data_IF_478055508101
#
_entry.id   IF_478055508101
#
_cell.length_a   1.000
_cell.length_b   1.000
_cell.length_c   1.000
_cell.angle_alpha   90.00
_cell.angle_beta   90.00
_cell.angle_gamma   90.00
#
_symmetry.space_group_name_H-M   'P 1'
#
loop_
_entity.id
_entity.type
_entity.pdbx_description
1 polymer ?
#
# COMPACT_ATOMS: atom_id res chain seq x y z
N UNK A 1 -21.95 -12.20 -31.69
CA UNK A 1 -23.27 -11.60 -30.72
C UNK A 1 -23.63 -12.00 -29.29
N UNK A 2 -23.69 -13.23 -29.36
CA UNK A 2 -24.37 -13.98 -28.03
C UNK A 2 -23.94 -13.96 -26.98
N UNK A 3 -22.39 -14.24 -27.46
CA UNK A 3 -21.49 -14.20 -26.08
C UNK A 3 -21.62 -13.21 -25.08
N UNK A 4 -21.53 -11.96 -25.49
CA UNK A 4 -21.26 -10.57 -25.16
C UNK A 4 -22.64 -10.85 -24.24
N UNK A 5 -24.10 -10.58 -24.47
CA UNK A 5 -25.26 -10.26 -24.34
C UNK A 5 -25.50 -11.33 -22.64
N UNK A 6 -24.86 -12.54 -23.02
CA UNK A 6 -25.00 -13.37 -21.58
C UNK A 6 -24.01 -12.97 -19.98
N UNK A 7 -22.87 -12.33 -20.61
CA UNK A 7 -22.09 -11.97 -19.57
C UNK A 7 -22.15 -10.47 -19.14
N UNK A 8 -22.13 -9.65 -19.89
CA UNK A 8 -23.01 -8.32 -19.30
C UNK A 8 -24.20 -8.28 -18.07
N UNK A 9 -25.38 -8.75 -18.21
CA UNK A 9 -26.15 -8.97 -17.26
C UNK A 9 -25.52 -9.37 -15.57
N UNK A 10 -24.77 -10.50 -15.91
CA UNK A 10 -23.78 -11.41 -14.79
C UNK A 10 -22.98 -10.14 -14.69
N UNK A 11 -22.08 -9.42 -15.10
CA UNK A 11 -21.07 -8.44 -14.50
C UNK A 11 -21.77 -6.75 -14.26
N UNK A 12 -22.97 -6.28 -14.24
CA UNK A 12 -23.78 -5.77 -13.84
C UNK A 12 -24.24 -5.90 -12.95
N UNK A 13 -24.89 -7.02 -12.35
CA UNK A 13 -25.03 -7.84 -10.74
C UNK A 13 -23.75 -7.62 -10.17
N UNK A 14 -23.12 -8.08 -10.66
CA UNK A 14 -21.30 -7.87 -9.62
C UNK A 14 -21.04 -6.36 -9.45
N UNK A 15 -21.56 -5.75 -10.53
CA UNK A 15 -21.05 -4.30 -10.54
C UNK A 15 -21.16 -3.56 -8.69
N UNK A 16 -22.19 -3.54 -8.10
CA UNK A 16 -22.06 -2.90 -6.85
C UNK A 16 -21.29 -3.62 -6.01
N UNK A 17 -20.78 -4.45 -5.78
CA UNK A 17 -19.77 -5.08 -5.07
C UNK A 17 -17.75 -4.89 -5.59
N UNK A 18 -18.25 -4.83 -7.11
CA UNK A 18 -16.58 -4.79 -7.20
C UNK A 18 -16.68 -2.93 -7.07
N UNK A 19 -17.88 -2.16 -7.10
CA UNK A 19 -17.69 -0.68 -7.30
C UNK A 19 -17.20 -0.47 -5.43
N UNK A 20 -17.61 -1.20 -4.76
CA UNK A 20 -17.66 -1.12 -3.00
C UNK A 20 -16.19 -1.28 -2.46
N UNK A 21 -16.03 -2.51 -3.59
CA UNK A 21 -14.34 -3.12 -3.23
C UNK A 21 -13.79 -2.03 -3.87
N UNK A 22 -13.51 -1.33 -4.90
CA UNK A 22 -13.18 -0.54 -5.60
C UNK A 22 -12.95 1.18 -4.75
N UNK A 23 -13.65 1.06 -4.22
CA UNK A 23 -13.87 2.47 -3.35
C UNK A 23 -13.44 2.47 -1.69
N UNK A 24 -13.32 1.36 -0.91
CA UNK A 24 -13.19 0.29 0.12
C UNK A 24 -12.09 0.18 0.44
N UNK A 25 -11.48 -0.58 -0.51
CA UNK A 25 -10.15 -0.98 -0.62
C UNK A 25 -8.82 0.04 -1.18
N UNK A 26 -9.29 0.30 -2.57
CA UNK A 26 -8.23 0.90 -3.45
C UNK A 26 -8.72 2.48 -2.90
N UNK A 27 -9.32 2.94 -2.47
CA UNK A 27 -9.45 4.22 -1.69
C UNK A 27 -8.69 4.31 -0.62
N UNK A 28 -8.38 3.43 0.42
CA UNK A 28 -8.27 2.96 1.74
C UNK A 28 -6.46 3.20 1.49
N UNK A 29 -6.13 2.10 -0.21
CA UNK A 29 -4.94 1.85 -0.48
C UNK A 29 -4.14 3.21 -1.03
N UNK A 30 -5.10 3.86 -1.70
CA UNK A 30 -4.62 5.02 -2.43
C UNK A 30 -4.03 6.53 -1.23
N UNK A 31 -4.91 5.84 -0.28
CA UNK A 31 -5.05 7.30 0.95
C UNK A 31 -3.45 6.46 1.81
N UNK A 32 -3.26 5.58 1.83
CA UNK A 32 -2.05 5.01 2.87
C UNK A 32 -0.58 5.44 1.71
N UNK A 33 -0.75 5.42 0.52
CA UNK A 33 0.37 5.41 -0.61
C UNK A 33 0.59 6.76 -0.63
N UNK A 34 -1.05 7.77 -0.46
CA UNK A 34 -0.59 9.50 -0.40
C UNK A 34 0.13 9.56 1.12
N UNK A 35 0.00 9.11 2.06
CA UNK A 35 0.32 9.17 3.19
C UNK A 35 1.89 8.90 3.46
N UNK A 36 2.61 7.73 2.96
CA UNK A 36 3.49 7.24 2.34
C UNK A 36 4.86 8.51 2.04
N UNK A 37 4.22 9.15 1.36
CA UNK A 37 5.01 10.10 0.06
C UNK A 37 4.73 11.39 0.86
N UNK A 38 4.12 11.71 2.36
CA UNK A 38 4.29 12.91 2.46
C UNK A 38 5.35 13.10 3.69
N UNK A 39 5.64 14.48 3.82
CA UNK A 39 6.79 14.78 4.50
C UNK A 39 5.87 14.92 5.77
N UNK A 40 7.10 14.15 7.07
CA UNK A 40 6.47 14.44 8.87
C UNK A 40 7.85 15.21 9.59
N UNK A 41 7.07 15.59 10.21
CA UNK A 41 8.19 16.22 11.02
C UNK A 41 7.40 15.15 12.85
N UNK A 42 8.76 15.85 13.46
CA UNK A 42 8.84 15.09 14.92
C UNK A 42 7.34 16.22 16.12
N UNK A 43 7.00 16.09 16.52
CA UNK A 43 5.43 16.61 17.47
C UNK A 43 6.00 17.58 18.29
N UNK A 44 7.56 17.01 18.72
CA UNK A 44 8.08 17.60 20.17
C UNK A 44 9.26 18.71 19.50
N UNK A 45 9.91 18.30 18.67
CA UNK A 45 11.26 18.99 18.14
C UNK A 45 10.95 19.24 16.96
N UNK A 46 9.70 19.80 16.35
CA UNK A 46 9.39 20.65 15.13
C UNK A 46 10.83 19.97 13.53
N UNK A 47 11.45 19.15 14.02
CA UNK A 47 12.16 18.26 12.93
C UNK A 47 11.88 17.05 11.93
N UNK A 48 12.33 17.72 10.64
CA UNK A 48 12.04 16.73 9.67
C UNK A 48 12.56 15.31 9.71
N UNK A 49 11.39 14.43 10.10
CA UNK A 49 11.77 12.99 10.00
C UNK A 49 11.69 12.26 8.54
N UNK A 50 10.82 12.60 7.80
CA UNK A 50 10.85 12.47 6.58
C UNK A 50 10.68 13.21 5.81
N UNK A 51 11.81 12.91 4.79
CA UNK A 51 11.79 14.66 3.87
C UNK A 51 10.18 14.40 2.68
N UNK A 52 9.57 13.75 2.78
CA UNK A 52 8.78 13.18 1.74
C UNK A 52 8.62 12.22 0.69
N UNK A 53 8.03 12.16 -0.56
CA UNK A 53 8.41 11.05 -2.15
C UNK A 53 9.51 10.38 -2.09
N UNK A 54 9.87 10.33 -2.44
CA UNK A 54 11.10 9.04 -3.08
C UNK A 54 11.98 9.00 -1.54
N UNK A 55 12.56 9.86 -0.84
CA UNK A 55 13.52 10.48 -0.26
C UNK A 55 13.05 9.29 0.88
N UNK A 56 11.52 9.31 1.23
CA UNK A 56 11.45 8.65 2.53
C UNK A 56 11.73 6.51 2.69
N UNK A 57 11.52 6.32 0.86
CA UNK A 57 11.50 5.16 0.90
C UNK A 57 13.35 4.77 0.82
N UNK A 58 13.88 5.87 0.50
CA UNK A 58 15.50 5.64 0.13
C UNK A 58 16.35 5.61 1.21
N UNK A 59 15.69 6.65 2.38
CA UNK A 59 16.17 7.11 4.17
C UNK A 59 15.78 5.70 4.95
N UNK A 60 14.69 4.98 4.53
CA UNK A 60 13.79 3.89 5.59
C UNK A 60 15.11 2.36 4.73
N UNK A 61 15.19 2.29 3.51
CA UNK A 61 15.88 1.32 2.92
C UNK A 61 17.41 1.45 2.96
N UNK A 62 18.21 2.41 4.03
CA UNK A 62 19.35 2.77 3.56
C UNK A 62 19.55 2.40 5.73
N UNK A 63 18.81 2.22 6.24
CA UNK A 63 18.58 2.34 7.64
C UNK A 63 18.79 0.88 8.70
N UNK A 64 20.09 0.55 9.03
CA UNK A 64 20.60 -0.35 9.30
C UNK A 64 19.39 -1.43 9.90
N UNK A 65 18.92 -0.83 11.18
CA UNK A 65 17.75 -1.15 11.69
C UNK A 65 16.47 -2.02 11.00
N UNK A 66 16.03 -1.14 10.09
CA UNK A 66 15.52 -1.60 9.36
C UNK A 66 15.77 -2.59 8.06
N UNK A 67 17.14 -2.75 7.89
CA UNK A 67 17.56 -3.44 6.81
C UNK A 67 18.24 -5.21 7.84
N UNK A 68 18.19 -5.07 8.67
CA UNK A 68 17.70 -6.53 9.90
C UNK A 68 16.91 -6.58 10.18
N UNK A 69 16.06 -6.12 10.24
CA UNK A 69 14.20 -6.57 10.34
C UNK A 69 13.72 -7.23 9.39
N UNK A 70 14.33 -6.81 8.07
CA UNK A 70 13.75 -7.07 6.65
C UNK A 70 14.69 -8.78 6.65
N UNK A 71 15.66 -8.86 6.75
CA UNK A 71 16.60 -10.17 6.60
C UNK A 71 15.86 -10.79 8.11
N UNK A 72 15.81 -10.54 9.11
CA UNK A 72 15.08 -11.78 9.86
C UNK A 72 13.67 -11.51 9.64
N UNK A 73 12.93 -10.99 8.83
CA UNK A 73 11.47 -11.25 8.39
C UNK A 73 11.68 -12.14 7.29
N UNK A 74 12.83 -12.49 6.20
CA UNK A 74 13.39 -13.29 5.19
C UNK A 74 13.10 -14.50 5.94
N UNK A 75 14.00 -14.54 7.32
CA UNK A 75 14.93 -15.72 7.32
C UNK A 75 13.78 -16.77 8.05
N UNK A 76 12.78 -16.07 8.78
CA UNK A 76 11.83 -16.75 9.96
C UNK A 76 10.61 -16.94 8.62
N UNK A 77 10.78 -16.27 7.72
CA UNK A 77 9.17 -16.52 6.56
C UNK A 77 9.61 -17.94 5.70
N UNK A 78 11.32 -18.24 5.72
CA UNK A 78 11.41 -19.27 4.86
C UNK A 78 11.98 -20.58 5.99
N UNK A 79 12.14 -20.01 7.70
CA UNK A 79 12.34 -21.12 7.91
C UNK A 79 11.11 -21.83 8.60
N UNK A 80 10.23 -21.07 8.69
CA UNK A 80 8.65 -21.35 9.59
C UNK A 80 7.51 -22.37 8.30
N UNK A 81 7.70 -21.34 6.94
CA UNK A 81 6.74 -22.28 5.67
C UNK A 81 7.53 -23.64 5.60
#
# INVERSE_FOLDING_TARGET
MRRAKNWLPSLLFLLPSIIAVGIFVYGLIFKNVSTSLQRSTDFITDKVINPGGIANYTKLLADDRYQHALWNLLVLTVAFV
#
